data_IF_675490465363
#
_entry.id   IF_675490465363
#
_cell.length_a   1.000
_cell.length_b   1.000
_cell.length_c   1.000
_cell.angle_alpha   90.00
_cell.angle_beta   90.00
_cell.angle_gamma   90.00
#
_symmetry.space_group_name_H-M   'P 1'
#
loop_
_entity.id
_entity.type
_entity.pdbx_description
1 polymer ?
#
# COMPACT_ATOMS: atom_id res chain seq x y z
N UNK A 1 -15.24 39.77 -23.89
CA UNK A 1 -13.82 40.58 -25.32
C UNK A 1 -12.84 40.84 -24.47
N UNK A 2 -11.56 40.64 -24.69
CA UNK A 2 -9.87 40.92 -24.13
C UNK A 2 -9.23 39.82 -24.10
N UNK A 3 -8.76 38.92 -24.75
CA UNK A 3 -7.37 39.22 -24.82
C UNK A 3 -6.87 38.81 -23.96
N UNK A 4 -5.83 37.93 -23.70
CA UNK A 4 -4.32 37.32 -24.17
C UNK A 4 -3.41 37.68 -22.64
N UNK A 5 -2.44 36.70 -22.40
CA UNK A 5 -1.19 36.80 -22.73
C UNK A 5 -0.54 35.66 -22.35
N UNK A 6 -0.28 34.65 -23.14
CA UNK A 6 0.86 33.49 -22.79
C UNK A 6 2.24 34.13 -22.93
N UNK A 7 2.83 33.90 -21.82
CA UNK A 7 4.22 34.17 -21.63
C UNK A 7 5.37 32.90 -21.34
N UNK A 8 5.62 32.36 -22.25
CA UNK A 8 7.19 31.56 -22.35
C UNK A 8 7.94 32.26 -21.79
N UNK A 9 8.69 31.69 -20.79
CA UNK A 9 10.21 31.54 -20.33
C UNK A 9 10.92 30.78 -20.18
N UNK A 10 12.01 30.00 -21.15
CA UNK A 10 12.98 29.03 -21.22
C UNK A 10 13.96 29.84 -20.39
N UNK A 11 14.05 29.41 -19.07
CA UNK A 11 15.54 29.21 -18.37
C UNK A 11 16.38 27.77 -18.83
N UNK A 12 17.27 28.28 -19.34
CA UNK A 12 18.54 27.73 -20.20
C UNK A 12 19.77 27.16 -19.21
N UNK A 13 20.16 26.06 -19.46
CA UNK A 13 22.01 25.65 -19.23
C UNK A 13 22.59 26.08 -17.89
N UNK A 14 23.21 25.13 -17.14
CA UNK A 14 24.21 25.23 -16.44
C UNK A 14 24.39 24.11 -15.61
N UNK A 15 25.00 23.09 -16.07
CA UNK A 15 26.82 22.72 -16.31
C UNK A 15 27.80 23.00 -15.32
N UNK A 16 28.06 21.95 -14.61
CA UNK A 16 29.22 21.71 -13.81
C UNK A 16 29.11 21.51 -12.86
N UNK A 17 29.52 20.52 -11.74
CA UNK A 17 31.08 20.20 -11.90
C UNK A 17 30.86 19.07 -11.29
N UNK A 18 31.68 17.74 -11.62
CA UNK A 18 32.02 16.58 -11.17
C UNK A 18 33.39 17.08 -10.25
N UNK A 19 33.22 16.10 -8.89
CA UNK A 19 34.24 16.24 -7.59
C UNK A 19 34.89 14.95 -7.43
N UNK A 20 36.04 14.47 -7.20
CA UNK A 20 36.57 13.08 -7.54
C UNK A 20 36.37 12.17 -6.38
N UNK A 21 36.42 10.89 -6.72
CA UNK A 21 37.19 9.46 -5.59
C UNK A 21 38.11 10.07 -4.54
N UNK A 22 37.62 8.88 -3.65
CA UNK A 22 38.23 8.71 -2.13
C UNK A 22 38.19 7.24 -2.39
N UNK A 23 39.29 6.44 -2.90
CA UNK A 23 39.81 5.36 -2.07
C UNK A 23 40.92 5.38 -1.20
N UNK A 24 40.58 4.92 0.36
CA UNK A 24 41.97 4.44 0.97
C UNK A 24 41.51 3.54 1.68
N UNK A 25 42.13 2.35 1.08
CA UNK A 25 42.26 1.14 2.47
C UNK A 25 42.91 1.20 3.69
N UNK A 26 42.45 0.40 4.57
CA UNK A 26 43.29 0.28 5.71
C UNK A 26 42.90 -0.91 6.99
N UNK A 27 43.61 -2.14 6.52
CA UNK A 27 43.23 -3.17 7.38
C UNK A 27 44.04 -3.38 8.56
N UNK A 28 43.93 -3.68 9.76
CA UNK A 28 44.55 -4.19 10.50
C UNK A 28 44.15 -4.77 12.10
N UNK A 29 44.05 -5.89 12.29
CA UNK A 29 45.03 -6.71 13.19
C UNK A 29 44.13 -6.74 14.34
N UNK A 30 44.67 -8.21 15.11
CA UNK A 30 44.07 -9.30 15.21
C UNK A 30 43.76 -9.38 16.94
N UNK A 31 43.55 -10.86 17.19
CA UNK A 31 44.14 -11.68 18.57
C UNK A 31 43.05 -11.24 19.73
N UNK A 32 42.49 -12.21 20.37
CA UNK A 32 42.87 -13.39 20.82
C UNK A 32 42.03 -14.64 21.29
N UNK A 33 42.17 -15.59 20.46
CA UNK A 33 41.80 -17.25 20.60
C UNK A 33 41.98 -17.90 21.58
N UNK A 34 40.67 -18.85 21.98
CA UNK A 34 40.94 -20.03 22.76
C UNK A 34 39.79 -20.88 22.77
N UNK A 35 39.47 -21.95 22.11
CA UNK A 35 39.90 -23.22 22.22
C UNK A 35 38.30 -23.89 23.37
N UNK A 36 37.71 -24.76 23.11
CA UNK A 36 38.14 -25.98 21.96
C UNK A 36 36.67 -26.83 22.16
N UNK A 37 36.47 -27.78 21.29
CA UNK A 37 35.40 -28.30 20.86
C UNK A 37 35.09 -29.82 21.44
N UNK A 38 33.72 -29.99 21.15
CA UNK A 38 33.11 -31.63 21.52
C UNK A 38 31.97 -32.03 22.62
N UNK A 39 31.14 -33.04 22.57
CA UNK A 39 30.33 -33.46 21.61
C UNK A 39 29.33 -33.85 22.12
N UNK A 40 28.45 -34.69 21.08
CA UNK A 40 27.39 -35.88 21.52
C UNK A 40 25.81 -35.26 22.19
N UNK A 41 24.93 -34.83 21.36
CA UNK A 41 23.98 -36.47 20.83
C UNK A 41 22.83 -35.97 21.63
N UNK A 42 21.56 -36.15 20.43
CA UNK A 42 20.53 -36.54 20.81
C UNK A 42 19.49 -36.24 19.74
N UNK A 43 18.77 -37.27 18.99
CA UNK A 43 18.04 -37.61 18.28
C UNK A 43 17.26 -37.98 19.08
N UNK A 44 16.29 -37.60 19.32
CA UNK A 44 14.65 -38.15 19.32
C UNK A 44 13.42 -38.12 18.65
N UNK A 45 13.41 -38.63 17.75
CA UNK A 45 12.38 -38.86 16.95
C UNK A 45 11.21 -39.55 17.90
N UNK A 46 9.67 -38.69 18.33
CA UNK A 46 8.77 -39.38 18.67
C UNK A 46 7.80 -39.15 18.20
N UNK A 47 7.28 -40.35 17.22
CA UNK A 47 5.96 -40.33 16.34
C UNK A 47 4.71 -40.61 17.68
N UNK A 48 3.82 -40.01 17.79
CA UNK A 48 2.79 -40.92 17.92
C UNK A 48 1.31 -40.05 17.14
N UNK A 49 0.63 -41.03 16.36
CA UNK A 49 -0.39 -40.47 15.42
C UNK A 49 -1.59 -40.71 16.75
N UNK A 50 -2.46 -39.72 16.67
CA UNK A 50 -3.64 -39.46 17.07
C UNK A 50 -4.60 -39.17 15.97
N UNK A 51 -5.64 -39.66 15.89
CA UNK A 51 -6.74 -39.64 14.32
C UNK A 51 -7.53 -38.96 15.12
N UNK A 52 -7.83 -37.38 15.05
CA UNK A 52 -9.05 -36.40 15.26
C UNK A 52 -10.00 -36.10 13.50
N UNK A 53 -10.03 -36.63 12.70
CA UNK A 53 -11.54 -36.50 11.68
C UNK A 53 -12.19 -35.53 12.22
N UNK A 54 -12.09 -34.19 12.10
CA UNK A 54 -13.18 -33.36 12.15
C UNK A 54 -12.91 -32.81 11.11
N UNK A 55 -14.55 -32.81 10.31
CA UNK A 55 -14.50 -32.08 8.80
C UNK A 55 -15.08 -30.33 9.37
N UNK A 56 -14.14 -29.81 9.38
CA UNK A 56 -14.27 -28.17 9.22
C UNK A 56 -14.48 -28.29 7.90
N UNK A 57 -15.54 -27.70 8.00
CA UNK A 57 -16.12 -27.70 6.37
C UNK A 57 -15.44 -26.40 5.69
N UNK A 58 -14.74 -26.86 4.40
CA UNK A 58 -13.97 -25.25 3.40
C UNK A 58 -14.96 -24.25 3.41
N UNK A 59 -14.43 -23.63 3.59
CA UNK A 59 -15.37 -21.93 2.89
C UNK A 59 -15.67 -22.39 1.58
N UNK A 60 -16.76 -23.03 0.91
CA UNK A 60 -16.78 -22.29 -0.50
C UNK A 60 -16.13 -21.37 -0.95
N UNK A 61 -15.06 -21.55 -1.79
CA UNK A 61 -14.38 -21.11 -2.57
C UNK A 61 -15.52 -20.72 -3.06
N UNK A 62 -15.36 -19.37 -2.97
CA UNK A 62 -15.81 -18.29 -3.97
C UNK A 62 -15.06 -18.19 -5.71
N UNK A 63 -15.43 -18.45 -6.44
CA UNK A 63 -14.67 -17.88 -7.78
C UNK A 63 -13.26 -16.95 -7.68
N UNK A 64 -12.11 -17.16 -7.38
CA UNK A 64 -10.97 -16.59 -7.37
C UNK A 64 -11.06 -15.79 -8.90
N UNK A 65 -11.63 -14.17 -8.58
CA UNK A 65 -11.60 -13.33 -10.17
C UNK A 65 -10.42 -13.21 -10.24
N UNK A 66 -9.56 -13.00 -11.22
CA UNK A 66 -8.49 -12.22 -11.64
C UNK A 66 -8.90 -11.05 -11.57
N UNK A 67 -8.04 -10.43 -10.45
CA UNK A 67 -7.68 -8.72 -10.29
C UNK A 67 -7.24 -7.99 -11.13
N UNK A 68 -7.71 -6.79 -11.78
CA UNK A 68 -6.91 -6.13 -12.22
C UNK A 68 -5.79 -5.30 -11.43
N UNK A 69 -4.91 -4.63 -11.90
CA UNK A 69 -3.92 -3.50 -11.28
C UNK A 69 -4.78 -2.83 -10.42
N UNK A 70 -5.48 -1.83 -10.33
CA UNK A 70 -6.19 -0.87 -10.17
C UNK A 70 -7.04 -1.83 -9.02
N UNK A 71 -7.48 -3.01 -9.22
CA UNK A 71 -8.22 -3.84 -8.17
C UNK A 71 -7.45 -4.65 -7.28
N UNK A 72 -6.15 -5.04 -7.66
CA UNK A 72 -4.89 -5.41 -6.49
C UNK A 72 -4.77 -3.97 -5.97
N UNK A 73 -4.69 -2.89 -6.06
CA UNK A 73 -3.76 -1.84 -5.30
C UNK A 73 -4.99 -1.17 -4.59
N UNK A 74 -6.28 -1.47 -4.78
CA UNK A 74 -6.90 -0.68 -3.88
C UNK A 74 -6.98 -2.00 -2.26
N UNK A 75 -7.11 -3.34 -2.67
CA UNK A 75 -7.46 -4.04 -2.03
C UNK A 75 -5.84 -4.00 -0.97
N UNK A 76 -5.18 -4.25 -1.85
CA UNK A 76 -3.70 -3.91 -0.97
C UNK A 76 -3.28 -2.51 -0.19
N UNK A 77 -4.01 -1.44 -0.47
CA UNK A 77 -3.71 -0.36 0.51
C UNK A 77 -4.59 -0.81 1.74
N UNK A 78 -5.83 -1.04 1.24
CA UNK A 78 -6.97 -1.30 2.22
C UNK A 78 -6.19 -2.36 3.81
N UNK A 79 -5.71 -3.58 3.13
CA UNK A 79 -5.23 -4.82 3.66
C UNK A 79 -3.70 -4.30 4.56
N UNK A 80 -3.14 -3.84 3.65
CA UNK A 80 -1.38 -3.41 4.03
C UNK A 80 -1.14 -1.99 4.62
N UNK A 81 -2.25 -0.97 4.34
CA UNK A 81 -1.68 0.47 4.48
C UNK A 81 -2.78 0.63 5.60
N UNK A 82 -3.83 0.41 5.27
CA UNK A 82 -5.36 1.14 6.12
C UNK A 82 -5.48 0.62 7.38
N UNK A 83 -5.68 -0.73 7.27
CA UNK A 83 -5.92 -1.88 8.32
C UNK A 83 -4.82 -2.30 9.31
N UNK A 84 -3.50 -2.00 8.63
CA UNK A 84 -2.01 -2.26 9.20
C UNK A 84 -2.21 -1.46 10.38
N UNK A 85 -1.19 -1.51 11.21
CA UNK A 85 -0.78 -1.09 12.63
C UNK A 85 0.90 -1.31 13.03
N UNK A 86 1.78 -1.84 12.03
CA UNK A 86 2.68 -1.54 11.88
C UNK A 86 2.98 -0.17 11.10
N UNK A 87 4.02 0.82 12.18
CA UNK A 87 4.01 2.18 10.84
C UNK A 87 5.18 2.09 9.81
N UNK A 88 6.10 0.88 10.06
CA UNK A 88 6.80 0.54 9.11
C UNK A 88 6.76 0.19 8.17
N UNK A 89 5.75 -0.74 8.04
CA UNK A 89 4.94 -1.42 6.75
C UNK A 89 4.27 -0.48 6.03
N UNK A 90 3.27 0.25 7.08
CA UNK A 90 2.96 1.35 6.35
C UNK A 90 3.50 1.89 5.33
N UNK A 91 4.17 2.45 5.88
CA UNK A 91 5.58 3.38 5.35
C UNK A 91 6.16 2.70 3.96
N UNK A 92 6.65 1.45 4.07
CA UNK A 92 6.97 0.76 3.04
C UNK A 92 6.37 1.05 1.89
N UNK A 93 5.01 0.29 2.15
CA UNK A 93 3.86 0.87 1.52
C UNK A 93 3.74 1.42 0.67
N UNK A 94 3.41 3.09 1.34
CA UNK A 94 3.51 4.30 0.84
C UNK A 94 4.24 4.71 -0.17
N UNK A 95 5.72 4.34 0.01
CA UNK A 95 6.67 4.31 -0.42
C UNK A 95 6.84 3.61 -2.14
N UNK A 96 6.13 2.26 -1.69
CA UNK A 96 6.84 1.03 -3.36
C UNK A 96 5.22 1.57 -3.96
N UNK A 97 3.89 1.70 -3.45
CA UNK A 97 2.70 1.39 -4.47
C UNK A 97 2.08 2.85 -4.77
N UNK A 98 2.42 3.42 -3.50
CA UNK A 98 1.42 5.07 -3.60
C UNK A 98 1.94 6.20 -4.66
N UNK A 99 1.19 6.88 -5.20
CA UNK A 99 2.01 7.79 -6.98
C UNK A 99 2.72 8.71 -5.64
N UNK A 100 4.14 9.21 -6.59
CA UNK A 100 4.69 10.36 -5.98
C UNK A 100 4.40 11.42 -5.17
N UNK A 101 3.36 11.82 -5.51
CA UNK A 101 2.80 13.47 -5.33
C UNK A 101 2.30 12.73 -4.07
N UNK A 102 2.06 11.78 -3.40
CA UNK A 102 1.43 11.68 -2.06
C UNK A 102 2.00 10.59 -1.03
N UNK A 103 3.27 10.26 -1.80
CA UNK A 103 4.07 9.25 -0.90
C UNK A 103 4.49 9.89 0.68
N UNK A 104 5.01 11.52 0.54
CA UNK A 104 5.30 11.68 1.57
C UNK A 104 4.25 12.36 2.79
N UNK A 105 3.40 12.48 2.49
CA UNK A 105 1.72 12.62 2.93
C UNK A 105 1.51 11.42 3.95
N UNK A 106 1.39 9.83 3.09
CA UNK A 106 1.17 9.07 3.76
C UNK A 106 2.21 8.30 4.55
N UNK A 107 3.67 8.75 3.98
CA UNK A 107 4.42 8.01 4.63
C UNK A 107 4.70 9.02 6.16
N UNK A 108 3.82 10.71 6.49
CA UNK A 108 3.52 11.16 7.64
C UNK A 108 2.17 10.05 8.59
N UNK A 109 1.41 10.08 8.08
CA UNK A 109 0.24 9.84 8.12
C UNK A 109 0.44 8.30 8.55
N UNK A 110 1.47 7.76 8.35
CA UNK A 110 1.92 6.28 8.75
C UNK A 110 1.74 5.82 10.02
N UNK A 111 1.60 6.79 10.72
CA UNK A 111 1.59 6.80 12.57
C UNK A 111 0.60 7.26 12.79
N UNK A 112 -0.87 7.80 12.08
CA UNK A 112 -1.58 7.70 12.94
C UNK A 112 -3.16 6.01 12.14
N UNK A 113 -2.39 5.36 13.48
CA UNK A 113 -3.14 3.90 13.22
C UNK A 113 -4.32 3.81 13.06
N UNK A 114 -4.98 3.30 12.43
CA UNK A 114 -6.36 3.22 13.21
C UNK A 114 -7.25 1.94 13.83
N UNK A 115 -8.18 2.98 14.48
CA UNK A 115 -8.79 1.14 15.03
C UNK A 115 -9.16 0.67 14.57
N UNK A 116 -9.54 -0.92 15.30
CA UNK A 116 -9.49 -2.25 14.73
C UNK A 116 -11.05 -1.89 14.38
N UNK A 117 -12.07 -1.70 15.04
CA UNK A 117 -13.61 -1.32 14.98
C UNK A 117 -13.76 -0.64 13.43
N UNK A 118 -13.05 0.39 13.00
CA UNK A 118 -13.23 0.68 11.36
C UNK A 118 -12.40 0.68 10.38
N UNK A 119 -11.88 -0.54 10.74
CA UNK A 119 -11.01 -1.39 10.05
C UNK A 119 -12.40 -1.89 8.94
N UNK A 120 -11.84 -2.33 7.25
CA UNK A 120 -12.29 -3.07 6.53
C UNK A 120 -12.24 -4.00 6.40
N UNK A 121 -12.93 -4.93 7.16
CA UNK A 121 -12.97 -6.65 7.09
C UNK A 121 -13.47 -7.09 5.99
N UNK A 122 -13.39 -8.14 5.49
CA UNK A 122 -13.79 -9.11 4.26
C UNK A 122 -13.51 -8.34 3.03
N UNK A 123 -13.07 -7.04 2.45
CA UNK A 123 -12.70 -6.39 1.90
C UNK A 123 -13.78 -7.00 0.22
N UNK A 124 -14.45 -6.48 -0.66
CA UNK A 124 -14.43 -7.71 -1.77
C UNK A 124 -14.55 -6.24 -2.79
N UNK A 125 -14.06 -6.19 -4.43
CA UNK A 125 -14.12 -5.61 -5.15
C UNK A 125 -15.49 -5.59 -6.05
N UNK A 126 -15.80 -4.40 -5.32
CA UNK A 126 -17.55 -4.40 -6.50
C UNK A 126 -17.71 -4.21 -7.71
N UNK A 127 -16.52 -3.08 -8.34
CA UNK A 127 -16.95 -2.68 -9.61
C UNK A 127 -15.58 -1.61 -9.68
N UNK A 128 -15.14 -1.59 -11.32
CA UNK A 128 -13.64 -0.54 -11.28
C UNK A 128 -14.39 0.80 -12.66
N UNK A 129 -14.46 1.79 -12.77
CA UNK A 129 -14.53 2.70 -13.31
C UNK A 129 -13.76 3.69 -14.27
N UNK A 130 -13.26 3.86 -15.24
CA UNK A 130 -12.19 4.77 -15.83
C UNK A 130 -12.82 6.80 -14.83
N UNK A 131 -11.89 6.85 -14.39
CA UNK A 131 -11.66 8.35 -14.06
C UNK A 131 -10.72 9.39 -15.05
N UNK A 132 -11.45 10.57 -15.01
CA UNK A 132 -10.91 11.17 -16.07
C UNK A 132 -11.33 12.69 -15.25
N UNK A 133 -10.30 13.72 -14.54
CA UNK A 133 -10.47 14.91 -13.89
C UNK A 133 -9.31 15.83 -14.15
N UNK A 134 -9.80 17.40 -15.09
CA UNK A 134 -8.60 17.92 -14.97
C UNK A 134 -7.78 17.61 -15.70
N UNK A 135 -7.63 16.91 -17.01
CA UNK A 135 -6.45 16.00 -17.45
C UNK A 135 -5.90 15.25 -17.28
N UNK A 136 -6.20 14.50 -15.60
CA UNK A 136 -5.74 13.33 -15.30
C UNK A 136 -6.40 12.37 -15.39
N UNK A 137 -5.91 11.17 -16.31
CA UNK A 137 -6.75 9.84 -16.36
C UNK A 137 -6.36 8.87 -15.28
N UNK A 138 -7.28 7.93 -14.97
CA UNK A 138 -7.10 7.01 -13.42
C UNK A 138 -8.19 6.29 -13.75
N UNK A 139 -8.27 5.19 -12.58
CA UNK A 139 -9.25 4.84 -12.16
C UNK A 139 -9.82 4.59 -11.16
N UNK A 140 -11.17 4.60 -10.61
CA UNK A 140 -11.67 4.57 -9.29
C UNK A 140 -12.62 2.65 -9.27
N UNK A 141 -12.09 2.46 -8.01
CA UNK A 141 -12.36 0.84 -7.57
C UNK A 141 -12.75 0.82 -6.59
N UNK A 142 -14.13 0.61 -6.49
CA UNK A 142 -15.72 0.39 -5.15
C UNK A 142 -14.99 -1.18 -4.87
N UNK A 143 -14.53 -0.66 -3.60
CA UNK A 143 -14.84 -1.83 -2.62
C UNK A 143 -15.31 -1.74 -1.44
N UNK A 144 -16.23 -2.87 -1.18
CA UNK A 144 -17.49 -3.21 0.08
C UNK A 144 -16.39 -4.24 1.12
N UNK A 145 -17.00 -3.82 2.24
CA UNK A 145 -16.20 -4.29 3.42
C UNK A 145 -17.15 -5.02 4.33
N UNK A 146 -17.11 -5.68 5.39
CA UNK A 146 -18.19 -6.17 6.10
C UNK A 146 -19.31 -4.58 6.66
N UNK A 147 -20.10 -4.99 6.77
CA UNK A 147 -21.69 -4.39 6.98
C UNK A 147 -21.80 -3.02 5.72
N UNK A 148 -21.93 -1.98 5.86
CA UNK A 148 -22.24 -1.13 4.94
C UNK A 148 -20.95 0.25 4.46
N UNK A 149 -20.09 -0.47 5.22
CA UNK A 149 -18.52 0.33 4.94
C UNK A 149 -18.02 0.43 3.28
N UNK A 150 -17.80 1.54 2.36
CA UNK A 150 -17.85 1.38 1.47
C UNK A 150 -16.45 2.25 1.28
N UNK A 151 -15.53 1.75 0.57
CA UNK A 151 -13.84 2.40 0.40
C UNK A 151 -14.00 2.54 -1.05
N UNK A 152 -13.70 3.98 -1.82
CA UNK A 152 -13.15 3.69 -3.46
C UNK A 152 -11.65 4.25 -3.35
N UNK A 153 -11.15 3.67 -4.00
CA UNK A 153 -9.72 3.86 -4.30
C UNK A 153 -9.29 4.66 -5.95
N UNK A 154 -8.78 5.86 -5.81
CA UNK A 154 -8.04 6.17 -7.22
C UNK A 154 -6.54 5.97 -7.39
N UNK A 155 -6.76 5.03 -8.73
CA UNK A 155 -5.28 4.85 -9.37
C UNK A 155 -4.64 5.85 -10.03
N UNK A 156 -3.86 6.09 -10.13
CA UNK A 156 -3.60 7.05 -11.37
C UNK A 156 -2.00 6.38 -11.73
N UNK A 157 -1.65 6.34 -13.42
CA UNK A 157 -0.16 5.99 -13.20
C UNK A 157 0.12 4.38 -12.45
N UNK A 158 -1.15 3.69 -12.91
CA UNK A 158 -0.77 2.26 -11.72
C UNK A 158 -0.04 2.51 -10.49
N UNK A 159 -0.76 3.30 -9.76
CA UNK A 159 -0.54 3.49 -8.31
C UNK A 159 -1.46 4.25 -7.59
N UNK A 160 -1.50 3.99 -6.56
CA UNK A 160 -2.75 4.27 -5.25
C UNK A 160 -2.45 5.78 -5.06
N UNK A 161 -3.25 6.84 -5.63
CA UNK A 161 -3.09 8.00 -4.74
C UNK A 161 -4.10 8.31 -4.14
N UNK A 162 -5.16 7.99 -3.96
CA UNK A 162 -6.21 8.61 -2.76
C UNK A 162 -7.60 7.57 -2.85
N UNK A 163 -7.70 7.84 -1.33
CA UNK A 163 -8.88 6.47 -0.60
C UNK A 163 -9.84 7.83 -0.03
N UNK A 164 -11.29 7.07 -0.83
CA UNK A 164 -12.40 7.66 -0.02
C UNK A 164 -13.30 6.85 1.01
N UNK A 165 -13.74 7.31 1.90
CA UNK A 165 -14.20 6.47 2.64
C UNK A 165 -15.44 6.55 3.15
N UNK A 166 -17.00 5.82 3.08
CA UNK A 166 -18.48 6.02 3.41
C UNK A 166 -18.67 6.18 4.84
N UNK A 167 -17.43 5.46 5.67
CA UNK A 167 -17.40 6.26 7.27
C UNK A 167 -16.93 7.38 7.36
N UNK A 168 -16.60 8.32 6.69
CA UNK A 168 -16.00 9.65 6.73
C UNK A 168 -17.05 10.56 8.37
N UNK A 169 -16.25 11.21 9.00
CA UNK A 169 -16.96 12.12 9.93
C UNK A 169 -17.11 13.25 9.56
N UNK A 170 -16.04 14.21 8.61
CA UNK A 170 -16.11 15.43 8.53
C UNK A 170 -17.12 15.40 7.07
N UNK A 171 -17.94 16.66 7.23
CA UNK A 171 -18.65 16.92 5.91
C UNK A 171 -17.72 17.08 4.26
N UNK A 172 -16.69 17.55 4.56
CA UNK A 172 -16.12 17.67 2.95
C UNK A 172 -15.58 15.99 2.66
N UNK A 173 -15.71 15.15 3.58
CA UNK A 173 -14.98 13.93 3.46
C UNK A 173 -15.90 13.39 2.95
N UNK A 174 -17.36 13.59 3.28
CA UNK A 174 -18.21 12.45 3.58
C UNK A 174 -18.76 13.24 1.78
N UNK A 175 -18.91 14.33 1.55
CA UNK A 175 -19.33 14.86 0.24
C UNK A 175 -18.13 14.48 -1.24
N UNK A 176 -16.76 14.58 -0.27
CA UNK A 176 -15.29 14.17 -1.53
C UNK A 176 -16.44 12.57 -1.91
N UNK A 177 -16.82 11.58 -0.89
CA UNK A 177 -17.32 10.18 -0.74
C UNK A 177 -18.36 10.47 -1.80
N UNK A 178 -19.34 10.60 -1.36
CA UNK A 178 -20.64 10.93 -2.65
C UNK A 178 -20.34 11.37 -3.94
N UNK A 179 -19.43 12.19 -3.97
CA UNK A 179 -19.43 12.72 -5.31
C UNK A 179 -18.34 11.51 -6.33
N UNK A 180 -17.49 10.64 -5.52
CA UNK A 180 -16.82 10.04 -6.69
C UNK A 180 -18.05 8.33 -6.62
N UNK A 181 -18.78 8.01 -5.19
CA UNK A 181 -19.38 7.55 -5.66
C UNK A 181 -20.62 6.91 -6.55
N UNK A 182 -21.26 8.33 -7.05
CA UNK A 182 -21.81 8.57 -8.33
C UNK A 182 -21.36 7.95 -9.44
N UNK A 183 -20.12 8.19 -9.96
CA UNK A 183 -19.46 7.43 -10.54
C UNK A 183 -19.50 5.64 -11.12
N UNK A 184 -20.14 5.33 -10.45
CA UNK A 184 -20.56 4.45 -10.44
C UNK A 184 -21.98 3.82 -10.09
N UNK A 185 -22.54 2.80 -11.09
CA UNK A 185 -23.53 2.42 -11.65
C UNK A 185 -24.64 1.63 -10.43
#
# INVERSE_FOLDING_TARGET
MQTRKTFYKKISYGLLTAVAIGVLSGCSSDEAATASPSPSAKIEASASPSPETEATAAPTAEPEKDLNVSEQLTLGYINSYYNETDVEARKKFAQEYMHPDVQSIFAFAASAVIDEKDHFLNPKVVETVDYEKDGTKGSLTLVKGDGDKEFIGLIIEDKFSFGFISTATSDDMKAAFEGVREQFK
#
